data_IF_070255865523
#
_entry.id   IF_070255865523
#
_cell.length_a   1.000
_cell.length_b   1.000
_cell.length_c   1.000
_cell.angle_alpha   90.00
_cell.angle_beta   90.00
_cell.angle_gamma   90.00
#
_symmetry.space_group_name_H-M   'P 1'
#
loop_
_entity.id
_entity.type
_entity.pdbx_description
1 polymer ?
#
# COMPACT_ATOMS: atom_id res chain seq x y z
N UNK A 1 -6.28 -10.42 -3.73
CA UNK A 1 -4.79 -10.74 -3.85
C UNK A 1 -4.52 -12.52 -4.48
N UNK A 2 -5.64 -13.07 -3.36
CA UNK A 2 -5.51 -15.00 -3.75
C UNK A 2 -5.81 -15.26 -4.83
N UNK A 3 -6.96 -14.65 -5.26
CA UNK A 3 -7.45 -15.00 -6.93
C UNK A 3 -6.55 -14.28 -8.22
N UNK A 4 -5.40 -13.67 -7.80
CA UNK A 4 -4.35 -13.60 -8.75
C UNK A 4 -3.48 -13.99 -8.48
N UNK A 5 -2.88 -15.07 -7.90
CA UNK A 5 -1.91 -14.99 -6.65
C UNK A 5 -1.17 -15.91 -7.67
N UNK A 6 -1.50 -16.67 -8.89
CA UNK A 6 -0.35 -16.41 -10.27
C UNK A 6 0.27 -15.02 -11.01
N UNK A 7 0.01 -13.95 -10.70
CA UNK A 7 0.21 -12.70 -11.32
C UNK A 7 1.19 -12.04 -10.59
N UNK A 8 0.61 -12.28 -9.29
CA UNK A 8 1.66 -11.05 -8.41
C UNK A 8 2.36 -11.96 -7.31
N UNK A 9 2.32 -13.72 -7.47
CA UNK A 9 3.28 -13.87 -7.23
C UNK A 9 4.78 -14.03 -8.25
N UNK A 10 4.81 -13.29 -9.36
CA UNK A 10 6.14 -13.52 -9.78
C UNK A 10 6.33 -11.69 -10.04
N UNK A 11 6.32 -11.36 -9.13
CA UNK A 11 6.29 -9.91 -8.43
C UNK A 11 7.89 -9.77 -7.89
N UNK A 12 8.90 -9.46 -8.81
CA UNK A 12 10.10 -8.91 -7.91
C UNK A 12 10.54 -7.44 -7.35
N UNK A 13 9.89 -6.63 -8.50
CA UNK A 13 10.10 -5.24 -8.33
C UNK A 13 8.79 -4.51 -7.76
N UNK A 14 8.74 -3.62 -6.70
CA UNK A 14 7.14 -3.05 -6.30
C UNK A 14 7.97 -1.67 -6.14
N UNK A 15 7.29 -1.07 -7.05
CA UNK A 15 7.35 1.07 -6.92
C UNK A 15 5.68 1.25 -6.26
N UNK A 16 5.93 1.63 -5.12
CA UNK A 16 4.41 2.27 -4.03
C UNK A 16 4.08 3.97 -5.34
N UNK A 17 3.10 4.41 -5.31
CA UNK A 17 3.05 5.70 -5.92
C UNK A 17 1.85 6.07 -5.20
N UNK A 18 1.59 7.34 -4.84
CA UNK A 18 0.58 8.92 -4.30
C UNK A 18 1.04 9.63 -4.13
N UNK A 19 0.17 10.18 -3.77
CA UNK A 19 0.32 11.85 -3.61
C UNK A 19 0.00 12.31 -2.28
N UNK A 20 0.49 13.39 -1.67
CA UNK A 20 -0.45 14.21 -0.18
C UNK A 20 0.45 13.34 0.78
N UNK A 21 -0.77 12.90 1.18
CA UNK A 21 -0.08 12.57 2.34
C UNK A 21 -0.19 11.06 2.75
N UNK A 22 -0.61 10.67 1.17
CA UNK A 22 -0.84 9.35 0.92
C UNK A 22 0.53 8.61 0.26
N UNK A 23 1.43 9.64 0.20
CA UNK A 23 3.34 9.09 -0.56
C UNK A 23 3.66 9.24 1.49
N UNK A 24 3.22 9.74 2.38
CA UNK A 24 4.21 8.98 3.73
C UNK A 24 3.47 7.65 3.98
N UNK A 25 2.13 7.19 3.60
CA UNK A 25 1.80 5.96 3.78
C UNK A 25 2.87 4.90 3.02
N UNK A 26 2.67 5.27 1.52
CA UNK A 26 3.53 4.56 0.90
C UNK A 26 5.24 4.03 1.40
N UNK A 27 5.74 5.52 1.82
CA UNK A 27 7.12 5.22 2.28
C UNK A 27 7.22 4.15 3.12
N UNK A 28 6.22 4.14 4.43
CA UNK A 28 5.85 3.10 5.53
C UNK A 28 5.61 1.85 4.91
N UNK A 29 4.97 1.98 4.03
CA UNK A 29 4.92 0.40 3.18
C UNK A 29 6.34 0.24 2.79
N UNK A 30 7.11 0.74 1.74
CA UNK A 30 8.22 0.37 1.24
C UNK A 30 9.05 0.13 2.47
N UNK A 31 9.27 0.96 3.56
CA UNK A 31 10.18 0.38 4.35
C UNK A 31 9.39 -1.00 4.77
N UNK A 32 8.40 -1.61 5.35
CA UNK A 32 7.95 -2.48 5.95
C UNK A 32 8.16 -3.67 5.27
N UNK A 33 8.11 -3.79 3.66
CA UNK A 33 8.60 -4.05 2.44
C UNK A 33 9.61 -4.95 2.37
N UNK A 34 10.56 -3.88 2.63
CA UNK A 34 11.80 -3.96 2.33
C UNK A 34 12.71 -4.81 4.09
N UNK A 35 12.06 -4.33 5.13
CA UNK A 35 12.41 -5.19 6.43
C UNK A 35 12.00 -6.46 6.00
N UNK A 36 10.62 -6.89 5.69
CA UNK A 36 9.97 -8.39 5.09
C UNK A 36 10.62 -9.16 4.34
N UNK A 37 11.47 -8.28 3.45
CA UNK A 37 12.25 -9.13 2.09
C UNK A 37 11.08 -9.23 1.44
N UNK A 38 10.17 -8.49 1.13
CA UNK A 38 9.11 -9.01 0.16
C UNK A 38 9.32 -8.89 -1.27
N UNK A 39 10.41 -8.35 -1.75
CA UNK A 39 10.71 -8.53 -2.95
C UNK A 39 12.29 -7.67 -3.19
N UNK A 40 13.20 -7.47 -4.46
CA UNK A 40 14.37 -7.56 -4.92
C UNK A 40 14.36 -6.06 -4.61
N UNK A 41 13.53 -5.30 -5.24
CA UNK A 41 13.19 -3.89 -5.04
C UNK A 41 11.93 -3.84 -5.13
N UNK A 42 12.07 -2.54 -3.63
CA UNK A 42 11.22 -1.13 -3.25
C UNK A 42 11.47 -0.02 -3.25
N UNK A 43 10.44 0.65 -4.63
CA UNK A 43 10.46 2.01 -4.32
C UNK A 43 9.17 3.28 -3.76
N UNK A 44 9.22 4.15 -3.52
CA UNK A 44 7.50 5.41 -3.36
C UNK A 44 8.61 6.25 -4.19
N UNK A 45 7.69 6.49 -5.35
CA UNK A 45 8.01 7.52 -5.91
C UNK A 45 6.42 8.72 -5.72
N UNK A 46 6.45 10.01 -5.79
CA UNK A 46 5.32 10.66 -5.78
C UNK A 46 4.77 10.63 -7.10
N UNK A 47 3.18 10.56 -7.39
CA UNK A 47 2.89 10.08 -8.76
C UNK A 47 2.79 11.35 -8.94
N UNK A 48 2.93 12.81 -8.55
CA UNK A 48 3.32 14.26 -9.42
C UNK A 48 4.11 13.94 -10.29
N UNK A 49 5.82 13.58 -9.58
CA UNK A 49 7.14 13.41 -10.28
C UNK A 49 7.56 12.16 -10.82
N UNK A 50 6.40 10.99 -11.06
CA UNK A 50 6.51 9.78 -11.69
C UNK A 50 6.82 10.07 -13.41
N UNK A 51 7.98 9.58 -13.83
CA UNK A 51 8.14 10.15 -15.46
C UNK A 51 7.88 8.10 -16.17
N UNK A 52 8.17 8.43 -17.41
CA UNK A 52 8.38 6.84 -18.27
C UNK A 52 9.59 6.51 -17.65
N UNK A 53 10.90 7.01 -17.47
CA UNK A 53 11.69 6.31 -17.05
C UNK A 53 12.03 5.70 -15.65
N UNK A 54 10.98 5.90 -14.39
CA UNK A 54 10.82 5.34 -13.13
C UNK A 54 10.44 4.25 -13.64
N UNK A 55 9.52 3.74 -14.67
CA UNK A 55 9.24 2.09 -14.54
C UNK A 55 10.53 1.59 -15.20
N UNK A 56 10.35 0.24 -14.54
CA UNK A 56 12.01 -0.69 -14.47
C UNK A 56 12.57 -0.93 -16.08
N UNK A 57 13.23 -0.98 -16.18
CA UNK A 57 13.52 -2.06 -17.76
C UNK A 57 13.59 -3.27 -17.51
N UNK A 58 12.92 -3.74 -17.49
CA UNK A 58 12.71 -5.24 -16.72
C UNK A 58 11.29 -6.00 -17.20
N UNK A 59 11.03 -7.16 -17.47
CA UNK A 59 10.32 -7.76 -17.73
C UNK A 59 8.85 -7.39 -16.88
N UNK A 60 7.67 -6.87 -17.68
CA UNK A 60 6.39 -6.41 -16.98
C UNK A 60 5.67 -7.19 -15.66
N UNK A 61 5.82 -8.43 -15.92
CA UNK A 61 5.12 -9.62 -14.79
C UNK A 61 6.06 -9.47 -14.01
N UNK A 62 7.49 -9.62 -13.77
CA UNK A 62 8.47 -9.06 -12.40
C UNK A 62 7.82 -7.61 -11.74
N UNK A 63 7.20 -6.95 -12.36
CA UNK A 63 7.13 -5.54 -12.40
C UNK A 63 5.83 -5.34 -11.80
N UNK A 64 5.36 -4.71 -10.26
CA UNK A 64 4.54 -4.18 -9.96
C UNK A 64 4.23 -2.96 -9.24
N UNK A 65 3.31 -2.17 -9.55
CA UNK A 65 2.81 -0.87 -8.59
C UNK A 65 1.71 -1.21 -7.96
N UNK A 66 1.87 -0.45 -6.93
CA UNK A 66 0.68 0.08 -6.05
C UNK A 66 0.24 1.17 -6.11
N UNK A 67 -0.53 1.54 -6.23
CA UNK A 67 -1.23 2.96 -5.92
C UNK A 67 -2.17 2.92 -4.85
N UNK A 68 -1.90 3.86 -4.40
CA UNK A 68 -2.14 5.00 -3.07
C UNK A 68 -3.04 5.83 -3.15
N UNK A 69 -4.49 5.71 -2.56
CA UNK A 69 -5.40 6.97 -3.09
C UNK A 69 -6.81 6.92 -1.86
N UNK A 70 -6.92 8.26 -1.05
CA UNK A 70 -8.35 8.12 0.04
C UNK A 70 -9.27 8.01 -1.36
N UNK A 71 -9.17 8.73 -2.19
CA UNK A 71 -10.51 9.15 -3.18
C UNK A 71 -10.44 8.12 -4.05
N UNK A 72 -9.70 7.86 -4.37
CA UNK A 72 -9.50 7.10 -5.84
C UNK A 72 -8.96 7.85 -7.25
N UNK A 73 -9.30 8.96 -6.94
CA UNK A 73 -9.68 10.21 -8.31
C UNK A 73 -8.50 11.25 -8.41
N UNK A 74 -7.19 10.76 -7.65
CA UNK A 74 -6.37 11.53 -7.87
C UNK A 74 -5.65 11.24 -9.50
N UNK A 75 -5.95 12.33 -10.01
CA UNK A 75 -5.25 12.39 -11.63
C UNK A 75 -3.99 11.78 -11.64
N UNK A 76 -2.50 12.39 -11.33
CA UNK A 76 -1.39 11.68 -11.48
C UNK A 76 -1.11 10.03 -10.85
N UNK A 77 -1.99 9.58 -9.66
CA UNK A 77 -2.06 8.52 -9.43
C UNK A 77 -2.21 8.01 -10.68
N UNK A 78 -4.04 7.91 -11.14
CA UNK A 78 -4.65 7.57 -12.33
C UNK A 78 -3.97 7.22 -13.40
N UNK A 79 -3.27 8.43 -13.81
CA UNK A 79 -2.01 8.70 -15.37
C UNK A 79 -0.93 7.38 -14.80
N UNK A 80 -0.41 7.38 -13.83
CA UNK A 80 0.71 6.28 -12.90
C UNK A 80 -0.33 5.09 -13.46
N UNK A 81 -1.23 4.60 -12.88
CA UNK A 81 -1.87 3.26 -12.96
C UNK A 81 -2.13 3.17 -14.94
N UNK A 82 -2.66 4.21 -15.16
CA UNK A 82 -2.90 3.99 -16.76
C UNK A 82 -2.09 3.64 -17.89
N UNK A 83 -0.13 4.20 -17.41
CA UNK A 83 1.03 3.85 -17.78
C UNK A 83 1.25 2.83 -17.56
N UNK A 84 1.04 2.30 -16.63
CA UNK A 84 1.13 0.70 -16.27
C UNK A 84 0.52 -0.22 -16.54
N UNK A 85 -0.64 -0.29 -16.92
CA UNK A 85 -1.35 -0.71 -17.58
C UNK A 85 -1.39 -0.96 -19.23
N UNK A 86 -1.31 -0.14 -19.57
CA UNK A 86 -0.52 0.25 -21.13
C UNK A 86 1.02 -0.51 -21.42
N UNK A 87 1.86 -0.81 -20.44
CA UNK A 87 3.06 -2.01 -20.24
C UNK A 87 2.64 -3.02 -19.95
N UNK A 88 1.38 -3.56 -19.85
CA UNK A 88 1.05 -4.69 -18.90
C UNK A 88 1.76 -5.20 -17.58
N UNK A 89 2.27 -3.87 -16.65
CA UNK A 89 2.78 -4.10 -15.31
C UNK A 89 1.39 -4.28 -14.35
N UNK A 90 1.72 -4.83 -13.72
CA UNK A 90 0.41 -5.04 -12.49
C UNK A 90 0.31 -4.50 -11.75
N UNK A 91 -0.70 -3.32 -11.46
CA UNK A 91 -1.53 -2.43 -10.90
C UNK A 91 -2.20 -3.45 -9.74
N UNK A 92 -1.55 -2.52 -8.37
CA UNK A 92 -2.51 -2.69 -7.65
C UNK A 92 -3.19 -1.64 -6.82
N UNK A 93 -4.56 -1.52 -6.02
CA UNK A 93 -4.91 -0.29 -5.32
C UNK A 93 -5.30 -0.41 -4.28
N UNK A 94 -4.94 0.69 -3.16
CA UNK A 94 -4.62 0.95 -2.08
C UNK A 94 -5.57 2.05 -1.99
N UNK A 95 -7.15 1.66 -1.70
CA UNK A 95 -8.27 2.95 -2.14
C UNK A 95 -9.33 2.90 -0.76
N UNK A 96 -9.92 4.14 -0.48
CA UNK A 96 -10.81 3.68 0.69
C UNK A 96 -11.78 4.21 -0.22
N UNK A 97 -12.46 5.14 -1.20
CA UNK A 97 -13.57 4.60 -2.16
C UNK A 97 -13.82 3.78 -2.80
N UNK A 98 -14.55 2.97 -2.50
CA UNK A 98 -15.13 1.94 -3.38
C UNK A 98 -15.77 2.66 -4.84
N UNK A 99 -15.13 1.74 -5.76
CA UNK A 99 -16.16 2.19 -7.47
C UNK A 99 -15.28 3.33 -7.63
N UNK A 100 -14.17 3.84 -7.34
CA UNK A 100 -13.46 5.14 -7.78
C UNK A 100 -12.79 4.78 -9.24
N UNK A 101 -12.65 5.66 -9.63
CA UNK A 101 -11.69 5.52 -11.17
C UNK A 101 -10.30 4.63 -10.93
N UNK A 102 -9.27 5.13 -10.11
CA UNK A 102 -8.27 4.14 -9.71
C UNK A 102 -8.58 2.69 -9.18
N UNK A 103 -9.61 2.52 -8.46
CA UNK A 103 -10.43 0.74 -7.87
C UNK A 103 -10.90 0.25 -9.43
N UNK A 104 -11.75 1.08 -10.12
CA UNK A 104 -11.86 0.30 -11.35
C UNK A 104 -10.78 0.07 -12.58
N UNK A 105 -10.25 1.28 -12.77
CA UNK A 105 -8.78 0.42 -13.53
C UNK A 105 -7.52 -0.29 -13.06
N UNK A 106 -7.45 -0.85 -11.64
CA UNK A 106 -6.44 -1.75 -11.36
C UNK A 106 -7.19 -2.82 -10.95
N UNK A 107 -8.13 -2.78 -11.30
CA UNK A 107 -9.38 -4.40 -11.07
C UNK A 107 -8.81 -5.26 -9.65
N UNK A 108 -7.57 -4.84 -9.25
CA UNK A 108 -6.59 -5.98 -7.99
C UNK A 108 -6.47 -4.85 -6.96
N UNK A 109 -6.49 -5.46 -6.01
CA UNK A 109 -5.93 -4.35 -4.07
C UNK A 109 -7.02 -4.30 -3.72
N UNK A 110 -7.19 -3.25 -2.15
CA UNK A 110 -7.54 -3.84 -1.05
C UNK A 110 -8.49 -2.26 -0.69
N UNK A 111 -9.16 -2.28 -0.32
CA UNK A 111 -10.40 -1.28 0.52
C UNK A 111 -10.21 -1.11 1.79
N UNK A 112 -9.25 0.29 1.83
CA UNK A 112 -9.49 0.89 3.53
C UNK A 112 -10.06 0.90 4.26
N UNK A 113 -11.40 0.86 3.47
CA UNK A 113 -12.70 0.90 4.64
C UNK A 113 -12.98 1.99 5.71
N UNK A 114 -12.06 2.75 5.47
CA UNK A 114 -12.25 3.89 6.49
C UNK A 114 -13.52 4.86 7.04
N UNK A 115 -14.24 4.50 6.12
CA UNK A 115 -15.65 5.47 5.71
C UNK A 115 -15.25 6.33 4.86
N UNK A 116 -15.89 7.16 4.44
CA UNK A 116 -16.27 8.95 4.32
C UNK A 116 -14.97 9.80 5.34
N UNK A 117 -14.00 10.26 4.62
CA UNK A 117 -13.47 11.33 5.11
C UNK A 117 -13.38 13.11 4.65
N UNK A 118 -13.76 13.11 5.59
CA UNK A 118 -14.43 14.68 5.67
C UNK A 118 -13.16 16.01 5.48
N UNK A 119 -12.47 15.43 6.35
CA UNK A 119 -10.86 17.30 5.65
C UNK A 119 -10.12 16.81 4.69
N UNK A 120 -10.14 17.55 3.94
CA UNK A 120 -9.04 17.41 3.00
C UNK A 120 -7.53 17.34 3.59
N UNK A 121 -7.57 17.50 4.73
CA UNK A 121 -5.95 16.62 5.17
C UNK A 121 -6.78 15.23 5.43
N UNK A 122 -6.15 14.21 4.86
CA UNK A 122 -6.40 12.71 5.74
C UNK A 122 -5.98 12.37 6.58
N UNK A 123 -7.02 11.49 7.24
CA UNK A 123 -6.38 11.32 9.26
C UNK A 123 -6.66 9.62 9.38
N UNK A 124 -7.84 8.96 9.31
CA UNK A 124 -8.12 7.95 9.60
C UNK A 124 -7.88 7.14 8.21
N UNK A 125 -8.46 7.98 6.77
CA UNK A 125 -8.32 7.29 5.80
C UNK A 125 -6.53 7.44 5.51
N UNK A 126 -5.11 7.60 5.82
CA UNK A 126 -4.33 7.63 5.98
C UNK A 126 -3.33 6.49 7.23
N UNK A 127 -4.34 6.31 8.38
CA UNK A 127 -4.10 5.51 9.44
C UNK A 127 -4.64 4.04 8.74
N UNK A 128 -5.43 3.93 8.21
CA UNK A 128 -6.01 2.67 7.35
C UNK A 128 -5.14 2.25 6.28
N UNK A 129 -4.50 3.21 5.32
CA UNK A 129 -3.44 3.03 4.28
C UNK A 129 -2.35 2.48 5.02
N UNK A 130 -1.79 2.80 5.91
CA UNK A 130 -0.85 1.99 6.76
C UNK A 130 -0.92 0.87 7.31
N UNK A 131 -2.02 0.71 7.67
CA UNK A 131 -2.72 -0.87 8.15
C UNK A 131 -2.87 -1.65 6.98
N UNK A 132 -3.60 -1.48 6.29
CA UNK A 132 -3.55 -2.18 4.72
C UNK A 132 -2.25 -2.64 4.21
N UNK A 133 -1.52 -1.81 4.22
CA UNK A 133 0.08 -1.85 3.27
C UNK A 133 0.88 -2.74 4.53
N UNK A 134 0.40 -3.06 5.45
CA UNK A 134 1.39 -3.33 6.84
C UNK A 134 0.78 -4.87 6.42
N UNK A 135 -0.64 -5.24 6.29
CA UNK A 135 -1.09 -6.28 5.48
C UNK A 135 -0.85 -7.23 4.52
N UNK A 136 -0.46 -5.85 3.58
CA UNK A 136 0.15 -6.95 2.33
C UNK A 136 1.46 -7.03 2.28
N UNK A 137 2.10 -6.46 2.86
CA UNK A 137 3.62 -6.74 3.28
C UNK A 137 3.43 -7.83 3.48
N UNK A 138 2.50 -8.49 4.63
CA UNK A 138 2.96 -9.53 5.65
C UNK A 138 2.27 -10.69 4.34
N UNK A 139 1.03 -10.84 3.52
CA UNK A 139 1.11 -11.49 2.52
C UNK A 139 1.76 -12.00 1.44
N UNK A 140 2.67 -10.64 1.04
CA UNK A 140 3.58 -11.05 -0.12
C UNK A 140 4.92 -11.45 1.09
N UNK A 141 5.63 -11.30 1.85
CA UNK A 141 5.96 -12.11 2.70
C UNK A 141 6.11 -13.51 2.73
N UNK A 142 4.68 -13.95 3.06
CA UNK A 142 4.34 -15.03 3.29
C UNK A 142 4.02 -16.24 2.05
N UNK A 143 3.90 -14.83 1.05
CA UNK A 143 3.90 -15.75 -0.35
C UNK A 143 5.78 -15.94 -0.73
N UNK A 144 6.38 -15.72 -0.61
CA UNK A 144 7.84 -15.35 -1.09
C UNK A 144 8.35 -16.74 0.16
N UNK A 145 7.74 -16.95 0.86
CA UNK A 145 7.90 -18.37 1.98
C UNK A 145 7.60 -19.38 1.56
N UNK A 146 6.35 -19.74 1.01
CA UNK A 146 5.46 -20.74 0.20
C UNK A 146 6.64 -20.43 -0.95
N UNK A 147 6.93 -20.02 -1.64
CA UNK A 147 7.69 -20.34 -2.73
C UNK A 147 9.01 -20.71 -2.68
N UNK A 148 9.55 -20.69 -1.39
CA UNK A 148 10.66 -21.42 -0.83
C UNK A 148 12.06 -20.47 -0.87
N UNK A 149 11.32 -19.75 -0.18
CA UNK A 149 12.14 -17.59 0.12
C UNK A 149 12.96 -18.11 1.14
N UNK A 150 14.18 -17.41 1.79
CA UNK A 150 14.43 -17.22 3.02
C UNK A 150 13.05 -16.90 4.04
N UNK A 151 13.42 -17.68 5.65
CA UNK A 151 12.46 -17.49 6.67
C UNK A 151 13.07 -16.23 7.30
N UNK A 152 12.08 -15.01 7.38
CA UNK A 152 12.05 -14.25 8.22
C UNK A 152 11.09 -14.17 9.60
N UNK A 153 11.24 -15.12 10.24
CA UNK A 153 10.26 -15.55 11.22
C UNK A 153 9.94 -15.03 12.47
N UNK A 154 11.19 -14.17 12.64
CA UNK A 154 10.73 -12.89 13.57
C UNK A 154 10.35 -11.64 13.51
N UNK A 155 10.74 -11.19 12.46
CA UNK A 155 9.71 -9.80 12.10
C UNK A 155 8.61 -10.26 11.54
N UNK A 156 8.26 -11.17 11.23
CA UNK A 156 7.01 -11.65 10.44
C UNK A 156 5.90 -11.35 11.91
N UNK A 157 6.20 -12.85 12.64
CA UNK A 157 5.79 -12.41 14.21
C UNK A 157 5.82 -10.95 15.04
N UNK A 158 6.86 -10.65 14.72
CA UNK A 158 6.59 -9.14 15.91
C UNK A 158 5.63 -8.27 15.15
N UNK A 159 5.70 -8.09 13.73
CA UNK A 159 4.76 -7.23 12.71
C UNK A 159 3.11 -8.03 13.36
N UNK A 160 2.69 -9.27 12.65
CA UNK A 160 1.83 -10.07 13.00
C UNK A 160 0.96 -9.68 14.74
N UNK A 161 2.26 -9.65 15.65
CA UNK A 161 1.68 -9.26 17.26
C UNK A 161 1.45 -7.77 17.09
N UNK A 162 2.26 -7.24 16.67
CA UNK A 162 1.98 -5.22 16.64
C UNK A 162 0.43 -5.24 16.04
N UNK A 163 0.21 -6.07 15.25
CA UNK A 163 -1.18 -5.73 14.37
C UNK A 163 -2.33 -6.07 15.24
N UNK A 164 -2.15 -7.13 15.55
CA UNK A 164 -3.47 -7.65 16.34
C UNK A 164 -3.19 -6.96 17.58
N UNK A 165 -2.41 -6.34 18.26
CA UNK A 165 -2.67 -5.19 19.46
C UNK A 165 -2.99 -3.64 18.98
N UNK A 166 -2.85 -3.29 17.69
CA UNK A 166 -3.22 -2.46 17.69
C UNK A 166 -4.70 -1.56 17.63
N UNK A 167 -5.54 -2.33 17.65
CA UNK A 167 -7.36 -2.26 18.34
C UNK A 167 -7.14 -1.27 19.36
N UNK A 168 -6.44 -2.22 20.52
CA UNK A 168 -6.33 -1.72 21.69
C UNK A 168 -5.24 -0.03 22.08
N UNK A 169 -3.99 -0.18 21.31
CA UNK A 169 -3.40 0.74 21.08
C UNK A 169 -3.98 1.88 20.69
N UNK A 170 -4.81 1.89 19.75
CA UNK A 170 -5.81 2.92 19.00
C UNK A 170 -6.95 3.82 20.25
N UNK A 171 -7.28 2.39 20.76
CA UNK A 171 -8.46 2.59 21.79
C UNK A 171 -7.83 3.59 23.27
N UNK A 172 -6.68 3.51 23.71
CA UNK A 172 -5.85 3.82 23.94
C UNK A 172 -5.51 5.52 23.88
N UNK A 173 -5.07 5.60 22.71
CA UNK A 173 -4.82 7.18 22.20
C UNK A 173 -6.53 7.81 22.12
N UNK A 174 -6.98 7.25 21.52
CA UNK A 174 -8.82 7.72 21.83
C UNK A 174 -9.10 8.58 22.87
N UNK A 175 -8.72 7.62 24.16
CA UNK A 175 -8.82 8.03 25.49
C UNK A 175 -8.10 9.52 25.70
N UNK A 176 -7.05 9.94 24.90
CA UNK A 176 -6.43 11.19 25.68
C UNK A 176 -7.23 12.34 24.58
N UNK A 177 -8.36 12.24 24.37
CA UNK A 177 -9.66 13.24 23.05
C UNK A 177 -9.85 14.31 23.58
N UNK A 178 -10.09 14.40 25.06
CA UNK A 178 -10.70 15.20 26.15
C UNK A 178 -9.61 16.26 26.43
N UNK A 179 -8.08 15.67 27.08
CA UNK A 179 -7.02 16.54 27.10
C UNK A 179 -6.48 16.85 25.79
N UNK A 180 -6.67 16.40 24.82
CA UNK A 180 -6.10 17.23 23.63
C UNK A 180 -7.69 18.27 23.54
N UNK A 181 -8.16 18.61 23.61
CA UNK A 181 -9.60 19.38 23.79
C UNK A 181 -9.13 20.53 24.76
N UNK A 182 -8.54 20.35 25.86
CA UNK A 182 -8.47 21.24 26.97
C UNK A 182 -6.85 22.12 26.29
N UNK A 183 -5.83 21.45 25.51
CA UNK A 183 -4.94 21.86 25.31
C UNK A 183 -5.15 23.44 23.89
N UNK A 184 -6.10 22.57 22.68
CA UNK A 184 -6.06 23.04 21.99
C UNK A 184 -7.26 24.66 22.02
#
# INVERSE_FOLDING_TARGET
LDKNFDRVSQIKNMTLTACGSSINAARFGERLMKMLDCFDRVTTIDAADFNDDDFPNIEARETGIVAISQSGETKDVAHVVQQAIDRDITALGVVNTVGSDIARAVKMGVYCNAGQEYAVASTKAFSAQVVVLALIALWFRQTRDYLGGSHHDLDTARLKEALMRLPISFGMALGLRDSCREIA
#
